data_IF_893800341144
#
_entry.id   IF_893800341144
#
_cell.length_a   1.000
_cell.length_b   1.000
_cell.length_c   1.000
_cell.angle_alpha   90.00
_cell.angle_beta   90.00
_cell.angle_gamma   90.00
#
_symmetry.space_group_name_H-M   'P 1'
#
loop_
_entity.id
_entity.type
_entity.pdbx_description
1 polymer ?
#
# COMPACT_ATOMS: atom_id res chain seq x y z
N UNK A 1 -19.26 -17.85 -17.73
CA UNK A 1 -18.19 -17.82 -16.77
C UNK A 1 -16.97 -18.63 -15.95
N UNK A 2 -17.44 -20.30 -16.16
CA UNK A 2 -16.13 -21.38 -16.34
C UNK A 2 -15.26 -21.54 -16.75
N UNK A 3 -15.58 -20.89 -18.25
CA UNK A 3 -14.38 -21.00 -19.61
C UNK A 3 -13.80 -19.17 -19.52
N UNK A 4 -14.43 -18.30 -18.69
CA UNK A 4 -14.05 -17.32 -18.16
C UNK A 4 -12.75 -17.30 -17.80
N UNK A 5 -12.95 -17.96 -16.69
CA UNK A 5 -12.70 -18.32 -15.07
C UNK A 5 -11.41 -18.79 -15.13
N UNK A 6 -11.28 -19.86 -16.71
CA UNK A 6 -10.09 -20.60 -16.83
C UNK A 6 -9.14 -20.10 -17.77
N UNK A 7 -9.96 -18.97 -18.56
CA UNK A 7 -9.06 -18.32 -19.25
C UNK A 7 -7.95 -17.05 -18.63
N UNK A 8 -8.69 -16.54 -17.96
CA UNK A 8 -8.05 -15.51 -16.84
C UNK A 8 -7.44 -16.27 -16.12
N UNK A 9 -7.35 -17.23 -15.77
CA UNK A 9 -6.33 -18.18 -14.36
C UNK A 9 -5.33 -18.27 -15.27
N UNK A 10 -5.09 -18.90 -17.00
CA UNK A 10 -4.02 -19.17 -17.22
C UNK A 10 -3.09 -17.68 -18.14
N UNK A 11 -4.31 -16.78 -18.44
CA UNK A 11 -3.51 -14.98 -18.42
C UNK A 11 -2.86 -15.00 -17.22
N UNK A 12 -3.13 -14.77 -16.06
CA UNK A 12 -2.29 -14.59 -14.48
C UNK A 12 -1.38 -15.24 -14.66
N UNK A 13 -1.72 -16.89 -14.83
CA UNK A 13 -0.74 -17.73 -14.53
C UNK A 13 0.67 -16.95 -15.86
N UNK A 14 0.55 -17.02 -16.96
CA UNK A 14 1.19 -16.13 -18.40
C UNK A 14 1.94 -14.98 -17.60
N UNK A 15 1.26 -14.24 -17.03
CA UNK A 15 1.48 -12.83 -16.35
C UNK A 15 3.03 -13.03 -15.82
N UNK A 16 4.01 -11.76 -16.69
CA UNK A 16 5.36 -11.91 -16.07
C UNK A 16 5.59 -10.08 -15.64
N UNK A 17 6.02 -10.63 -14.34
CA UNK A 17 6.28 -8.96 -14.00
C UNK A 17 7.75 -9.10 -13.57
N UNK A 18 8.87 -10.15 -14.09
CA UNK A 18 10.06 -10.00 -13.72
C UNK A 18 10.91 -9.03 -13.30
N UNK A 19 11.29 -8.13 -14.99
CA UNK A 19 11.89 -6.76 -14.49
C UNK A 19 11.32 -5.77 -13.83
N UNK A 20 9.90 -5.66 -13.85
CA UNK A 20 9.51 -4.72 -12.62
C UNK A 20 10.15 -5.66 -10.68
N UNK A 21 9.89 -6.61 -10.62
CA UNK A 21 10.18 -7.42 -9.08
C UNK A 21 11.57 -6.81 -8.92
N UNK A 22 12.34 -7.41 -10.03
CA UNK A 22 14.20 -6.67 -10.39
C UNK A 22 14.23 -5.55 -9.69
N UNK A 23 13.61 -4.14 -10.34
CA UNK A 23 13.67 -2.84 -10.32
C UNK A 23 13.08 -2.98 -8.74
N UNK A 24 12.09 -3.19 -8.13
CA UNK A 24 11.68 -2.45 -7.00
C UNK A 24 12.82 -3.27 -5.84
N UNK A 25 12.85 -4.46 -6.27
CA UNK A 25 14.17 -5.42 -5.57
C UNK A 25 15.45 -4.01 -5.33
N UNK A 26 16.21 -3.69 -6.56
CA UNK A 26 16.95 -2.83 -6.52
C UNK A 26 16.88 -1.35 -5.69
N UNK A 27 15.36 -1.08 -5.71
CA UNK A 27 14.95 0.09 -5.14
C UNK A 27 15.05 0.00 -3.72
N UNK A 28 14.20 -1.02 -3.36
CA UNK A 28 14.07 -1.19 -1.97
C UNK A 28 15.68 -1.64 -1.21
N UNK A 29 16.93 -1.96 -1.86
CA UNK A 29 18.19 -2.10 -1.42
C UNK A 29 18.99 -1.20 -1.48
N UNK A 30 18.53 0.03 -2.17
CA UNK A 30 19.02 1.32 -2.45
C UNK A 30 18.21 2.28 -1.05
N UNK A 31 17.08 1.89 -0.58
CA UNK A 31 16.46 2.40 0.10
C UNK A 31 17.38 1.92 1.63
N UNK A 32 17.51 0.76 1.56
CA UNK A 32 18.32 0.35 2.70
C UNK A 32 19.70 0.81 3.05
N UNK A 33 20.23 0.85 2.13
CA UNK A 33 21.35 1.44 1.94
C UNK A 33 21.68 2.87 2.86
N UNK A 34 20.14 3.60 1.78
CA UNK A 34 20.40 5.05 2.53
C UNK A 34 19.98 5.08 4.40
N UNK A 35 19.06 4.11 4.69
CA UNK A 35 18.73 4.12 5.96
C UNK A 35 19.67 3.60 6.77
N UNK A 36 20.75 2.57 6.15
CA UNK A 36 21.59 2.79 7.22
C UNK A 36 22.83 3.96 7.15
N UNK A 37 22.96 4.74 6.27
CA UNK A 37 24.01 5.57 6.16
C UNK A 37 23.05 7.25 7.02
N UNK A 38 21.51 7.06 6.73
CA UNK A 38 21.17 8.01 8.31
C UNK A 38 21.13 7.69 9.38
N UNK A 39 21.37 5.87 9.85
CA UNK A 39 21.13 5.60 11.45
C UNK A 39 22.82 6.07 11.52
N UNK A 40 23.67 5.84 10.90
CA UNK A 40 24.74 6.05 11.26
C UNK A 40 25.68 7.32 11.39
N UNK A 41 25.01 8.68 10.77
CA UNK A 41 24.53 9.91 10.81
C UNK A 41 24.25 10.06 11.66
N UNK A 42 23.17 10.23 12.30
CA UNK A 42 22.23 10.31 13.69
C UNK A 42 23.23 9.47 14.76
N UNK A 43 23.72 8.43 14.73
CA UNK A 43 24.44 8.11 15.79
C UNK A 43 25.42 9.22 16.19
N UNK A 44 26.05 9.64 15.03
CA UNK A 44 27.76 10.66 15.13
C UNK A 44 26.78 11.95 15.22
N UNK A 45 25.67 12.42 15.01
CA UNK A 45 25.43 13.24 15.81
C UNK A 45 25.06 13.63 16.89
N UNK A 46 25.00 12.35 17.78
CA UNK A 46 24.38 11.82 19.25
C UNK A 46 25.95 11.58 19.88
N UNK A 47 26.93 11.49 19.09
CA UNK A 47 27.99 11.08 19.84
C UNK A 47 28.85 12.92 19.75
N UNK A 48 28.74 13.29 18.93
CA UNK A 48 29.22 14.93 19.14
C UNK A 48 28.58 15.93 19.91
N UNK A 49 27.03 15.29 19.92
CA UNK A 49 26.45 15.89 21.13
C UNK A 49 26.86 15.69 23.03
N UNK A 50 27.00 14.76 23.23
CA UNK A 50 27.70 14.13 24.07
C UNK A 50 29.62 14.55 24.05
N UNK A 51 30.62 14.48 22.71
CA UNK A 51 31.56 15.06 23.07
C UNK A 51 31.80 16.67 23.46
N UNK A 52 30.70 17.40 23.48
CA UNK A 52 30.23 18.87 23.57
C UNK A 52 29.97 19.22 24.79
N UNK A 53 29.09 17.82 25.23
CA UNK A 53 28.79 18.10 26.64
C UNK A 53 29.41 17.84 27.72
N UNK A 54 30.52 17.03 27.54
CA UNK A 54 31.64 16.23 28.30
C UNK A 54 32.63 17.56 28.17
N UNK A 55 32.78 18.34 27.57
CA UNK A 55 34.33 19.34 26.70
C UNK A 55 33.89 20.76 27.75
N UNK A 56 32.97 20.35 28.92
CA UNK A 56 33.86 20.92 30.54
C UNK A 56 34.94 20.25 30.84
N UNK A 57 35.72 21.18 30.06
CA UNK A 57 37.07 20.83 30.73
C UNK A 57 37.64 21.68 32.23
N UNK A 58 37.16 20.67 33.04
CA UNK A 58 37.02 21.08 34.59
C UNK A 58 38.07 22.03 35.08
N UNK A 59 38.12 23.17 35.45
CA UNK A 59 39.16 24.03 35.67
C UNK A 59 40.53 23.34 36.37
N UNK A 60 39.63 22.02 37.03
CA UNK A 60 40.76 21.41 37.76
C UNK A 60 41.59 20.67 36.63
N UNK A 61 41.14 20.68 35.68
CA UNK A 61 42.03 19.44 34.42
C UNK A 61 42.98 20.64 33.87
N UNK A 62 43.00 22.16 33.77
CA UNK A 62 43.89 22.79 33.32
C UNK A 62 44.68 23.05 34.10
N UNK A 63 44.11 23.24 35.34
CA UNK A 63 45.00 23.60 36.58
C UNK A 63 45.87 22.83 36.96
N UNK A 64 45.81 21.26 36.80
CA UNK A 64 46.50 19.93 36.72
C UNK A 64 47.93 20.29 35.91
N UNK A 65 47.20 20.37 34.76
CA UNK A 65 48.53 20.62 33.21
C UNK A 65 49.34 21.83 33.78
N UNK A 66 48.57 23.04 34.25
CA UNK A 66 49.48 24.27 34.85
C UNK A 66 50.66 24.08 35.63
N UNK A 67 50.01 22.79 36.96
CA UNK A 67 51.01 23.17 38.10
C UNK A 67 51.56 21.49 37.47
N UNK A 68 51.92 20.78 36.31
CA UNK A 68 53.19 20.08 35.67
C UNK A 68 53.87 20.56 35.18
N UNK A 69 53.78 21.85 34.63
CA UNK A 69 54.92 22.47 33.87
C UNK A 69 54.00 22.66 32.31
N UNK A 70 53.16 21.57 31.88
CA UNK A 70 52.52 21.88 30.82
C UNK A 70 52.18 23.42 30.35
N UNK A 71 52.14 23.81 29.31
CA UNK A 71 51.50 25.17 28.60
C UNK A 71 49.87 24.69 28.93
N UNK A 72 48.51 25.59 29.25
CA UNK A 72 47.47 25.41 29.09
C UNK A 72 46.63 25.19 27.77
N UNK A 73 47.94 25.43 27.02
CA UNK A 73 47.75 25.39 25.44
C UNK A 73 47.68 23.76 25.04
N UNK A 74 48.58 23.33 25.70
CA UNK A 74 49.02 21.31 24.98
C UNK A 74 47.88 20.61 25.07
N UNK A 75 47.19 21.00 26.66
CA UNK A 75 46.27 20.55 27.06
C UNK A 75 44.92 20.42 26.84
N UNK A 76 44.61 21.44 25.57
CA UNK A 76 43.33 21.86 25.17
C UNK A 76 43.69 20.86 23.51
N UNK A 77 44.88 20.85 23.37
CA UNK A 77 44.87 20.92 21.69
C UNK A 77 44.54 19.18 21.28
N UNK A 78 43.96 18.42 22.03
CA UNK A 78 44.09 17.24 21.90
C UNK A 78 42.27 16.30 21.10
N UNK A 79 42.09 17.93 21.05
CA UNK A 79 40.48 17.34 20.40
C UNK A 79 40.18 18.29 19.84
N UNK A 80 38.79 17.83 18.61
CA UNK A 80 38.36 19.35 17.22
C UNK A 80 37.21 19.77 17.85
N UNK A 81 37.98 21.53 17.85
CA UNK A 81 37.14 22.18 18.49
C UNK A 81 35.79 22.70 18.33
N UNK A 82 35.28 22.80 19.15
CA UNK A 82 33.69 23.32 19.48
C UNK A 82 33.12 23.88 18.21
N UNK A 83 33.27 24.86 17.27
CA UNK A 83 33.20 24.79 16.29
C UNK A 83 33.42 23.65 15.15
N UNK A 84 34.34 22.72 14.90
CA UNK A 84 34.69 22.25 13.73
C UNK A 84 33.73 21.03 13.95
N UNK A 85 33.03 20.86 15.58
CA UNK A 85 32.00 19.79 16.18
C UNK A 85 30.88 20.25 15.84
N UNK A 86 30.62 21.21 15.59
CA UNK A 86 29.20 22.24 14.94
C UNK A 86 29.03 22.14 14.11
N UNK A 87 30.03 22.14 13.25
CA UNK A 87 30.00 22.48 11.72
C UNK A 87 29.71 21.27 10.72
N UNK A 88 30.16 19.88 11.44
CA UNK A 88 30.09 18.78 11.32
C UNK A 88 29.16 18.14 11.75
N UNK A 89 28.57 18.39 12.81
CA UNK A 89 26.70 18.27 13.11
C UNK A 89 26.19 18.55 11.97
N UNK A 90 26.05 20.40 11.68
CA UNK A 90 25.47 20.86 10.90
C UNK A 90 25.64 19.97 9.25
N UNK A 91 26.77 19.63 8.62
CA UNK A 91 26.84 19.03 7.26
C UNK A 91 26.49 17.60 7.66
N UNK A 92 26.06 16.54 9.00
CA UNK A 92 25.75 15.42 8.73
C UNK A 92 23.97 15.99 9.13
N UNK A 93 23.21 17.05 9.50
CA UNK A 93 21.99 17.30 9.60
C UNK A 93 21.49 17.20 8.05
N UNK A 94 22.60 18.16 7.39
CA UNK A 94 21.60 18.23 5.58
C UNK A 94 22.10 17.43 5.00
N UNK A 95 23.05 16.46 5.66
CA UNK A 95 23.20 15.12 4.87
C UNK A 95 21.89 13.93 4.56
N UNK A 96 21.46 13.93 6.26
CA UNK A 96 19.90 13.25 6.58
C UNK A 96 18.89 13.91 5.95
N UNK A 97 19.15 15.12 5.60
CA UNK A 97 18.46 15.96 4.84
C UNK A 97 17.61 15.26 3.68
N UNK A 98 19.06 15.38 2.81
CA UNK A 98 19.17 15.05 1.06
C UNK A 98 19.10 13.50 1.37
N UNK A 99 18.93 12.64 2.26
CA UNK A 99 19.23 11.00 2.23
C UNK A 99 17.91 11.17 2.44
N UNK A 100 16.78 11.68 3.20
CA UNK A 100 15.73 11.64 3.72
C UNK A 100 14.80 11.30 1.86
N UNK A 101 15.00 12.98 1.35
CA UNK A 101 14.74 13.33 0.08
C UNK A 101 14.53 11.99 -0.82
N UNK A 102 15.85 11.77 -0.60
CA UNK A 102 16.23 10.74 -1.78
C UNK A 102 15.49 9.30 -1.98
N UNK A 103 14.84 8.80 -0.18
CA UNK A 103 14.34 8.01 0.31
C UNK A 103 13.00 7.90 -0.25
N UNK A 104 12.36 9.47 -0.15
CA UNK A 104 11.04 9.79 -0.88
C UNK A 104 11.11 9.24 -2.26
N UNK A 105 11.72 9.93 -2.72
CA UNK A 105 11.25 9.79 -4.14
C UNK A 105 11.58 8.73 -5.04
N UNK A 106 12.94 7.75 -3.65
CA UNK A 106 12.64 6.12 -4.67
C UNK A 106 11.47 5.10 -4.23
N UNK A 107 10.90 5.92 -2.67
CA UNK A 107 9.89 5.05 -2.71
C UNK A 107 8.36 5.18 -3.43
N UNK A 108 8.46 6.58 -4.06
CA UNK A 108 7.02 7.16 -4.99
C UNK A 108 7.55 6.39 -6.04
N UNK A 109 8.97 6.07 -6.83
CA UNK A 109 9.27 5.01 -8.17
C UNK A 109 8.63 3.72 -7.80
N UNK A 110 8.97 3.30 -6.37
CA UNK A 110 8.39 2.22 -6.43
C UNK A 110 6.92 1.64 -6.14
N UNK A 111 5.89 2.81 -5.44
CA UNK A 111 4.98 2.82 -5.58
C UNK A 111 3.81 2.93 -7.09
N UNK A 112 4.63 3.91 -8.34
CA UNK A 112 4.37 3.94 -9.39
C UNK A 112 4.28 2.58 -10.00
N UNK A 113 5.54 2.47 -10.17
CA UNK A 113 6.03 0.59 -10.70
C UNK A 113 5.11 -0.74 -10.10
N UNK A 114 4.28 -0.30 -8.92
CA UNK A 114 3.36 -0.77 -8.38
C UNK A 114 2.19 -0.84 -8.92
N UNK A 115 1.91 0.64 -9.27
CA UNK A 115 0.56 1.50 -9.74
C UNK A 115 0.45 0.63 -11.17
N UNK A 116 1.50 0.54 -12.18
CA UNK A 116 1.51 0.12 -13.52
C UNK A 116 1.47 -1.48 -13.47
N UNK A 117 1.88 -2.24 -12.60
CA UNK A 117 1.68 -3.44 -12.71
C UNK A 117 0.25 -4.12 -12.27
N UNK A 118 -0.47 -3.30 -11.10
CA UNK A 118 -1.98 -3.17 -10.89
C UNK A 118 -2.90 -3.16 -12.44
N UNK A 119 -2.55 -1.99 -13.02
CA UNK A 119 -3.09 -1.53 -14.21
C UNK A 119 -2.79 -2.83 -15.61
N UNK A 120 -1.43 -3.35 -15.55
CA UNK A 120 -1.58 -4.75 -16.14
C UNK A 120 -2.37 -5.64 -15.96
N UNK A 121 -2.47 -6.14 -14.50
CA UNK A 121 -3.69 -7.46 -14.18
C UNK A 121 -5.12 -6.49 -14.66
N UNK A 122 -5.19 -5.50 -14.24
CA UNK A 122 -6.67 -4.65 -14.47
C UNK A 122 -7.01 -4.77 -15.56
N UNK A 123 -5.99 -4.59 -16.78
CA UNK A 123 -6.46 -5.09 -18.15
C UNK A 123 -6.34 -6.49 -18.27
N UNK A 124 -5.77 -7.13 -17.92
CA UNK A 124 -5.80 -8.71 -17.92
C UNK A 124 -7.17 -9.24 -17.57
N UNK A 125 -7.71 -8.49 -16.60
CA UNK A 125 -9.10 -8.97 -15.59
C UNK A 125 -10.32 -8.52 -16.28
N UNK A 126 -10.03 -7.48 -17.23
CA UNK A 126 -11.25 -6.72 -18.06
C UNK A 126 -12.18 -7.56 -18.53
N UNK A 127 -11.89 -8.62 -19.47
CA UNK A 127 -12.68 -9.89 -20.05
C UNK A 127 -13.56 -10.08 -19.02
N UNK A 128 -13.04 -10.80 -17.59
CA UNK A 128 -14.03 -11.34 -16.70
C UNK A 128 -14.92 -10.69 -15.75
N UNK A 129 -14.67 -9.14 -15.71
CA UNK A 129 -15.53 -8.19 -15.46
C UNK A 129 -16.79 -8.04 -16.38
N UNK A 130 -16.05 -7.77 -17.84
CA UNK A 130 -17.74 -7.69 -18.64
C UNK A 130 -18.71 -9.08 -19.10
N UNK A 131 -17.77 -9.89 -18.84
CA UNK A 131 -18.69 -11.43 -18.66
C UNK A 131 -19.11 -11.18 -17.20
N UNK A 132 -18.65 -11.00 -16.11
CA UNK A 132 -19.70 -11.00 -14.84
C UNK A 132 -20.69 -9.84 -14.83
N UNK A 133 -20.29 -8.41 -15.36
CA UNK A 133 -21.34 -7.87 -15.81
C UNK A 133 -22.60 -7.94 -16.50
N UNK A 134 -22.07 -8.58 -17.63
CA UNK A 134 -23.00 -9.40 -18.51
C UNK A 134 -24.08 -10.60 -18.20
N UNK A 135 -23.31 -11.05 -17.11
CA UNK A 135 -24.34 -12.23 -16.02
C UNK A 135 -25.08 -11.28 -15.30
N UNK A 136 -24.61 -10.48 -14.51
CA UNK A 136 -25.64 -9.59 -13.55
C UNK A 136 -26.94 -8.96 -14.59
N UNK A 137 -26.05 -7.99 -15.71
CA UNK A 137 -27.29 -7.74 -16.50
C UNK A 137 -28.54 -8.84 -16.88
N UNK A 138 -27.91 -10.42 -17.09
CA UNK A 138 -29.09 -10.97 -17.68
C UNK A 138 -30.00 -11.55 -16.59
N UNK A 139 -29.55 -11.74 -15.07
CA UNK A 139 -30.04 -11.94 -13.93
C UNK A 139 -30.89 -10.65 -13.41
N UNK A 140 -30.35 -9.61 -13.72
CA UNK A 140 -31.72 -8.46 -13.76
C UNK A 140 -32.68 -8.12 -14.67
N UNK A 141 -32.86 -9.14 -15.92
CA UNK A 141 -33.45 -8.95 -17.05
C UNK A 141 -34.75 -10.26 -16.67
N UNK A 142 -34.23 -11.03 -16.21
CA UNK A 142 -34.70 -12.48 -15.76
C UNK A 142 -36.13 -12.12 -14.72
N UNK A 143 -35.23 -11.17 -13.85
CA UNK A 143 -36.16 -10.79 -12.65
C UNK A 143 -37.40 -9.86 -13.23
N UNK A 144 -36.69 -8.56 -13.70
CA UNK A 144 -37.71 -7.97 -14.51
C UNK A 144 -39.03 -8.56 -15.43
N UNK A 145 -38.65 -9.52 -16.15
CA UNK A 145 -39.40 -10.45 -16.92
C UNK A 145 -40.50 -11.42 -16.11
N UNK A 146 -39.96 -11.83 -15.02
CA UNK A 146 -40.73 -12.31 -14.03
C UNK A 146 -41.85 -11.68 -13.43
N UNK A 147 -41.25 -10.47 -12.99
CA UNK A 147 -42.28 -9.15 -11.90
C UNK A 147 -43.08 -9.16 -13.37
N UNK A 148 -42.62 -8.47 -14.72
CA UNK A 148 -43.97 -7.95 -15.59
C UNK A 148 -45.03 -9.76 -15.79
N UNK A 149 -44.75 -10.82 -15.69
CA UNK A 149 -45.51 -11.82 -15.70
C UNK A 149 -46.44 -12.11 -14.43
N UNK A 150 -45.91 -12.28 -13.19
CA UNK A 150 -47.01 -11.54 -11.96
C UNK A 150 -47.81 -10.23 -12.12
N UNK A 151 -47.07 -9.32 -12.63
CA UNK A 151 -48.16 -8.27 -12.99
C UNK A 151 -48.98 -8.47 -13.77
N UNK A 152 -49.02 -9.27 -15.09
CA UNK A 152 -49.76 -9.43 -15.88
C UNK A 152 -51.15 -10.63 -15.50
N UNK A 153 -50.43 -11.77 -14.99
CA UNK A 153 -51.44 -12.58 -13.96
C UNK A 153 -52.10 -11.71 -12.88
N UNK A 154 -51.66 -11.33 -12.23
CA UNK A 154 -52.62 -10.32 -11.64
C UNK A 154 -53.82 -9.31 -11.94
N UNK A 155 -53.15 -8.71 -12.67
CA UNK A 155 -54.26 -7.70 -13.42
C UNK A 155 -55.37 -9.02 -14.34
N UNK A 156 -54.97 -10.00 -14.97
CA UNK A 156 -55.69 -11.07 -15.70
C UNK A 156 -56.89 -11.82 -14.54
N UNK A 157 -56.32 -12.19 -13.81
CA UNK A 157 -56.70 -12.82 -12.64
C UNK A 157 -57.49 -12.22 -11.11
N UNK A 158 -56.98 -10.77 -10.65
CA UNK A 158 -57.23 -10.26 -9.74
C UNK A 158 -56.46 -10.97 -8.20
N UNK A 159 -55.95 -11.55 -8.57
CA UNK A 159 -55.30 -12.82 -7.65
C UNK A 159 -53.10 -12.34 -7.54
N UNK A 160 -53.00 -12.83 -6.54
CA UNK A 160 -51.43 -12.75 -6.70
C UNK A 160 -50.85 -11.36 -6.34
N UNK A 161 -51.58 -10.62 -5.67
CA UNK A 161 -51.31 -9.22 -5.26
C UNK A 161 -49.84 -8.90 -4.25
N UNK A 162 -49.83 -10.16 -3.36
CA UNK A 162 -49.16 -10.29 -2.55
C UNK A 162 -47.61 -10.49 -2.87
N UNK A 163 -47.30 -11.54 -3.82
CA UNK A 163 -46.22 -11.63 -4.72
C UNK A 163 -45.87 -10.55 -5.75
N UNK A 164 -47.21 -9.82 -6.58
CA UNK A 164 -46.97 -8.48 -6.89
C UNK A 164 -46.49 -7.60 -6.44
N UNK A 165 -46.32 -7.48 -4.79
CA UNK A 165 -45.66 -6.62 -4.14
C UNK A 165 -44.75 -7.01 -3.82
N UNK A 166 -44.52 -8.48 -2.93
CA UNK A 166 -42.92 -8.98 -2.65
C UNK A 166 -41.69 -8.60 -4.15
N UNK A 167 -42.53 -8.82 -5.33
CA UNK A 167 -41.68 -9.03 -6.34
C UNK A 167 -41.53 -7.27 -6.83
N UNK A 168 -42.08 -6.49 -6.64
CA UNK A 168 -42.23 -4.71 -7.09
C UNK A 168 -40.71 -4.77 -6.15
N UNK A 169 -40.74 -4.29 -4.85
CA UNK A 169 -39.16 -4.46 -3.93
C UNK A 169 -38.22 -5.11 -4.13
N UNK A 170 -38.10 -6.15 -5.14
CA UNK A 170 -36.71 -6.72 -5.70
C UNK A 170 -36.66 -5.82 -6.76
N UNK A 171 -37.34 -5.14 -7.88
CA UNK A 171 -37.42 -4.61 -9.06
C UNK A 171 -36.99 -2.80 -8.76
N UNK A 172 -37.23 -2.15 -7.28
CA UNK A 172 -37.10 -0.73 -7.01
C UNK A 172 -35.56 -1.08 -6.54
N UNK A 173 -35.27 -2.45 -5.90
CA UNK A 173 -34.02 -2.40 -5.44
C UNK A 173 -32.81 -2.96 -6.36
N UNK A 174 -33.42 -3.21 -7.48
CA UNK A 174 -32.36 -3.29 -8.87
C UNK A 174 -32.28 -1.89 -9.41
N UNK A 175 -33.50 -0.69 -9.23
CA UNK A 175 -33.72 0.34 -9.84
C UNK A 175 -33.62 2.01 -9.45
N UNK A 176 -33.54 1.58 -8.26
CA UNK A 176 -33.51 2.99 -7.12
C UNK A 176 -32.47 3.09 -5.61
N UNK A 177 -32.11 4.23 -5.36
CA UNK A 177 -30.94 4.15 -4.30
C UNK A 177 -31.70 3.50 -3.07
N UNK A 178 -31.90 2.26 -3.35
CA UNK A 178 -32.24 1.49 -2.08
C UNK A 178 -32.10 0.00 -1.64
N UNK A 179 -31.16 -0.29 -0.43
CA UNK A 179 -30.20 -1.10 -0.78
C UNK A 179 -30.89 -2.84 -0.87
N UNK A 180 -30.26 -3.55 -2.14
CA UNK A 180 -30.82 -4.58 -2.48
C UNK A 180 -31.11 -6.01 -1.23
N UNK A 181 -30.49 -5.66 0.23
CA UNK A 181 -30.15 -6.50 1.71
C UNK A 181 -30.25 -5.92 2.30
N UNK A 182 -31.29 -5.49 2.93
CA UNK A 182 -31.26 -4.80 4.56
C UNK A 182 -30.71 -5.84 5.40
N UNK A 183 -29.30 -5.19 6.00
CA UNK A 183 -29.06 -6.38 7.21
C UNK A 183 -28.05 -6.79 6.95
N UNK A 184 -27.61 -7.15 5.75
CA UNK A 184 -26.50 -8.01 5.03
C UNK A 184 -25.03 -7.19 5.65
N UNK A 185 -24.26 -6.89 6.36
CA UNK A 185 -23.11 -5.85 6.54
C UNK A 185 -22.32 -6.32 5.57
N UNK A 186 -22.09 -7.61 4.97
CA UNK A 186 -21.17 -8.60 4.48
C UNK A 186 -21.13 -9.33 3.61
N UNK A 187 -20.99 -9.29 2.01
CA UNK A 187 -21.21 -10.16 1.28
C UNK A 187 -19.75 -10.79 0.89
N UNK A 188 -19.79 -12.28 0.56
CA UNK A 188 -18.83 -13.53 0.78
C UNK A 188 -18.39 -13.19 -1.17
N UNK A 189 -17.25 -13.01 -1.23
CA UNK A 189 -16.81 -13.19 -2.86
C UNK A 189 -16.95 -14.63 -3.40
N UNK A 190 -17.44 -15.21 -4.07
CA UNK A 190 -17.12 -16.16 -4.78
C UNK A 190 -15.77 -17.48 -4.57
N UNK A 191 -16.23 -18.21 -4.29
CA UNK A 191 -14.95 -19.41 -4.05
C UNK A 191 -13.77 -19.36 -4.97
N UNK A 192 -14.56 -19.94 -6.56
CA UNK A 192 -14.08 -20.02 -7.68
C UNK A 192 -13.18 -18.57 -8.09
N UNK A 193 -13.84 -17.63 -7.67
CA UNK A 193 -13.08 -15.75 -8.38
C UNK A 193 -11.97 -15.50 -7.12
N UNK A 194 -11.87 -16.16 -6.15
CA UNK A 194 -11.07 -16.00 -5.12
C UNK A 194 -9.72 -17.05 -5.51
N UNK A 195 -10.41 -18.42 -5.94
CA UNK A 195 -8.90 -19.57 -6.52
C UNK A 195 -8.32 -19.06 -7.69
N UNK A 196 -9.34 -18.28 -8.59
CA UNK A 196 -8.84 -17.73 -9.79
C UNK A 196 -7.39 -16.44 -9.64
N UNK A 197 -7.74 -15.90 -8.45
CA UNK A 197 -7.36 -14.50 -8.04
C UNK A 197 -5.94 -15.40 -7.11
N UNK A 198 -5.99 -16.15 -6.46
CA UNK A 198 -5.07 -16.82 -5.91
C UNK A 198 -3.06 -16.37 -6.18
N UNK A 199 -3.05 -16.71 -7.63
CA UNK A 199 -1.78 -17.24 -7.77
C UNK A 199 -1.28 -15.59 -8.00
N UNK A 200 -2.24 -14.17 -8.07
CA UNK A 200 -1.70 -13.07 -8.24
C UNK A 200 -0.60 -12.87 -6.81
N UNK A 201 -0.84 -13.31 -5.65
CA UNK A 201 0.26 -13.07 -4.42
C UNK A 201 1.22 -13.90 -4.77
N UNK A 202 1.51 -14.42 -5.52
CA UNK A 202 2.76 -15.34 -5.86
C UNK A 202 3.61 -14.32 -6.70
N UNK A 203 3.18 -13.48 -7.36
CA UNK A 203 3.62 -12.29 -8.48
C UNK A 203 4.74 -11.32 -7.87
N UNK A 204 4.57 -11.04 -6.80
CA UNK A 204 6.25 -10.49 -5.95
C UNK A 204 5.79 -9.37 -6.03
N UNK A 205 6.37 -8.33 -4.85
CA UNK A 205 6.84 -7.06 -4.76
C UNK A 205 6.29 -6.04 -5.23
N UNK A 206 6.59 -6.46 -6.53
CA UNK A 206 5.94 -5.43 -7.98
C UNK A 206 4.65 -5.01 -7.76
N UNK A 207 3.60 -6.71 -7.44
CA UNK A 207 2.25 -6.34 -7.11
C UNK A 207 1.39 -5.98 -5.96
N UNK A 208 2.27 -7.09 -5.09
CA UNK A 208 1.39 -7.15 -3.69
C UNK A 208 -0.06 -6.75 -3.84
N UNK A 209 -0.84 -7.81 -4.24
CA UNK A 209 -2.51 -7.42 -4.31
C UNK A 209 -2.81 -7.94 -3.22
N UNK A 210 -4.03 -6.84 -2.51
CA UNK A 210 -5.46 -7.58 -1.67
C UNK A 210 -6.00 -8.30 -1.94
N UNK A 211 -5.89 -9.59 -1.30
CA UNK A 211 -6.75 -10.51 -1.29
C UNK A 211 -8.08 -10.76 -0.49
N UNK A 212 -9.50 -9.99 -0.83
CA UNK A 212 -10.65 -10.52 0.05
C UNK A 212 -11.52 -11.55 -0.50
N UNK A 213 -11.60 -12.08 0.68
CA UNK A 213 -12.76 -13.32 0.59
C UNK A 213 -14.30 -12.71 0.80
N UNK A 214 -14.16 -11.47 1.38
CA UNK A 214 -15.26 -10.67 2.44
C UNK A 214 -15.38 -8.97 1.70
N UNK A 215 -16.64 -9.23 1.61
CA UNK A 215 -16.92 -7.49 0.96
C UNK A 215 -17.54 -7.11 2.28
N UNK A 216 -17.14 -5.60 2.95
CA UNK A 216 -18.43 -5.02 3.97
C UNK A 216 -19.08 -4.01 2.78
N UNK A 217 -20.45 -4.15 3.06
CA UNK A 217 -21.14 -2.87 2.27
C UNK A 217 -21.88 -1.81 3.55
N UNK A 218 -21.33 -0.48 2.96
CA UNK A 218 -21.85 0.17 4.23
C UNK A 218 -23.10 1.21 4.14
#
# INVERSE_FOLDING_TARGET
>A
MDEALKATRRAIDELDLGAENARVAELEAEIARINQGISTAEDRCTEISRLKADRNVSGDKVAEALLAGDTASRAADCLPSHEALEEERVALRQGIKTLNHRREDLQSEIDTIRRDAKGKVARLLAPLVEEIIAEERRAAETLRAGHAAICALNFATEHFGTERNQTAGLIEALGGPGKLLPGKRSLQVDSDLVEVLAPLRNKGPALKPGLISTINIW
#
